data_IF_369815755068
#
_entry.id   IF_369815755068
#
_cell.length_a   1.000
_cell.length_b   1.000
_cell.length_c   1.000
_cell.angle_alpha   90.00
_cell.angle_beta   90.00
_cell.angle_gamma   90.00
#
_symmetry.space_group_name_H-M   'P 1'
#
loop_
_entity.id
_entity.type
_entity.pdbx_description
1 polymer ?
#
# COMPACT_ATOMS: atom_id res chain seq x y z
N UNK A 1 -50.78 -4.53 5.33
CA UNK A 1 -49.62 -4.26 6.20
C UNK A 1 -48.77 -4.44 5.04
N UNK A 2 -47.57 -3.34 4.83
CA UNK A 2 -46.63 -3.46 3.74
C UNK A 2 -45.61 -4.33 5.01
N UNK A 3 -44.99 -5.37 3.64
CA UNK A 3 -43.75 -6.39 4.08
C UNK A 3 -42.72 -5.66 5.10
N UNK A 4 -42.39 -5.61 6.20
CA UNK A 4 -41.22 -4.86 6.63
C UNK A 4 -39.86 -5.52 6.20
N UNK A 5 -39.51 -4.54 5.87
CA UNK A 5 -37.61 -5.23 5.27
C UNK A 5 -36.80 -4.42 5.44
N UNK A 6 -35.56 -4.99 5.53
CA UNK A 6 -34.01 -4.34 6.15
C UNK A 6 -33.61 -4.16 4.69
N UNK A 7 -33.13 -3.48 4.44
CA UNK A 7 -32.09 -2.95 3.52
C UNK A 7 -30.47 -3.40 4.13
N UNK A 8 -29.87 -4.37 3.35
CA UNK A 8 -28.28 -4.83 4.10
C UNK A 8 -27.35 -4.82 2.85
N UNK A 9 -27.94 -4.59 1.46
CA UNK A 9 -27.02 -4.16 0.22
C UNK A 9 -26.10 -2.57 0.12
N UNK A 10 -25.10 -2.55 0.70
CA UNK A 10 -24.59 -1.22 0.55
C UNK A 10 -23.83 -1.08 -0.66
N UNK A 11 -23.96 -0.20 -1.66
CA UNK A 11 -23.40 0.31 -2.65
C UNK A 11 -22.28 1.11 -2.43
N UNK A 12 -21.02 0.39 -3.17
CA UNK A 12 -20.01 1.41 -3.56
C UNK A 12 -18.64 0.48 -3.15
N UNK A 13 -17.63 0.62 -3.58
CA UNK A 13 -15.95 -0.22 -3.85
C UNK A 13 -15.27 0.20 -2.85
N UNK A 14 -15.16 -0.09 -1.49
CA UNK A 14 -14.02 0.56 -0.70
C UNK A 14 -12.81 0.68 -0.99
N UNK A 15 -12.29 -0.57 -1.88
CA UNK A 15 -10.98 -0.48 -2.56
C UNK A 15 -11.28 0.74 -3.72
N UNK A 16 -11.33 0.95 -4.72
CA UNK A 16 -11.83 2.64 -5.27
C UNK A 16 -11.89 3.65 -4.45
N UNK A 17 -12.55 3.75 -3.25
CA UNK A 17 -12.33 4.80 -2.23
C UNK A 17 -10.37 5.26 -1.77
N UNK A 18 -10.33 3.85 -1.48
CA UNK A 18 -8.63 3.93 -1.33
C UNK A 18 -7.49 3.97 -2.10
N UNK A 19 -8.10 3.69 -3.42
CA UNK A 19 -6.80 4.14 -4.30
C UNK A 19 -6.94 5.87 -5.44
N UNK A 20 -8.27 6.34 -5.20
CA UNK A 20 -8.76 7.44 -4.98
C UNK A 20 -7.43 8.23 -4.25
N UNK A 21 -7.72 7.73 -2.84
CA UNK A 21 -6.71 8.56 -1.29
C UNK A 21 -5.10 8.05 -1.16
N UNK A 22 -5.08 7.58 -1.88
CA UNK A 22 -3.35 7.17 -2.93
C UNK A 22 -3.66 8.13 -3.93
N UNK A 23 -4.24 8.20 -4.71
CA UNK A 23 -3.74 9.17 -5.82
C UNK A 23 -3.89 10.55 -5.74
N UNK A 24 -4.70 10.94 -4.43
CA UNK A 24 -4.63 12.08 -4.07
C UNK A 24 -3.54 12.66 -3.08
N UNK A 25 -2.69 11.68 -2.12
CA UNK A 25 -1.99 11.36 -1.49
C UNK A 25 -0.74 11.75 -2.87
N UNK A 26 -0.62 10.74 -3.72
CA UNK A 26 0.74 11.25 -4.80
C UNK A 26 0.56 12.97 -5.48
N UNK A 27 -0.39 12.88 -5.35
CA UNK A 27 -0.70 14.30 -6.03
C UNK A 27 -0.21 15.64 -5.14
N UNK A 28 -0.33 15.65 -3.50
CA UNK A 28 -0.47 16.24 -2.58
C UNK A 28 1.63 15.91 -2.81
N UNK A 29 2.34 14.53 -2.64
CA UNK A 29 3.42 14.65 -2.77
C UNK A 29 4.63 15.76 -3.77
N UNK A 30 3.79 15.65 -4.90
CA UNK A 30 3.73 16.05 -6.32
C UNK A 30 3.89 17.71 -6.62
N UNK A 31 2.74 18.11 -5.65
CA UNK A 31 2.66 19.56 -5.41
C UNK A 31 3.71 20.00 -4.68
N UNK A 32 4.10 18.98 -3.25
CA UNK A 32 5.27 19.60 -2.26
C UNK A 32 6.46 19.66 -2.97
N UNK A 33 6.85 18.96 -4.15
CA UNK A 33 7.88 19.02 -4.45
C UNK A 33 8.21 20.44 -5.67
N UNK A 34 6.87 20.37 -6.51
CA UNK A 34 6.66 21.55 -6.88
C UNK A 34 6.83 23.08 -6.10
N UNK A 35 6.03 23.00 -5.11
CA UNK A 35 6.55 24.11 -4.16
C UNK A 35 7.92 24.22 -3.61
N UNK A 36 8.41 23.06 -3.52
CA UNK A 36 9.95 22.66 -3.50
C UNK A 36 10.72 23.56 -4.39
N UNK A 37 10.49 23.18 -5.27
CA UNK A 37 11.26 23.65 -6.57
C UNK A 37 11.19 25.35 -6.51
N UNK A 38 9.88 25.80 -6.93
CA UNK A 38 9.18 27.44 -6.85
C UNK A 38 9.69 28.08 -5.89
N UNK A 39 10.15 27.84 -4.67
CA UNK A 39 11.01 28.15 -3.58
C UNK A 39 12.28 28.18 -3.56
N UNK A 40 13.24 27.61 -4.58
CA UNK A 40 14.50 27.52 -4.47
C UNK A 40 14.33 28.10 -5.95
N UNK A 41 13.93 28.39 -6.50
CA UNK A 41 13.55 29.17 -7.97
C UNK A 41 13.73 30.74 -7.75
N UNK A 42 13.16 31.22 -6.74
CA UNK A 42 12.73 32.13 -5.92
C UNK A 42 13.90 33.06 -5.43
N UNK A 43 15.03 31.75 -4.62
CA UNK A 43 16.32 32.23 -4.18
C UNK A 43 17.21 32.49 -5.48
N UNK A 44 16.86 32.64 -6.69
CA UNK A 44 18.50 32.86 -7.70
C UNK A 44 18.70 34.25 -7.60
N UNK A 45 20.42 34.47 -7.63
CA UNK A 45 20.74 35.62 -7.87
C UNK A 45 20.14 36.23 -8.80
N UNK A 46 20.42 37.80 -8.66
CA UNK A 46 19.80 39.09 -9.53
C UNK A 46 20.61 38.69 -10.80
N UNK A 47 22.08 38.55 -10.60
CA UNK A 47 23.15 38.39 -11.42
C UNK A 47 23.03 37.15 -12.86
N UNK A 48 22.38 36.29 -12.18
CA UNK A 48 21.62 35.17 -12.85
C UNK A 48 20.73 35.76 -14.24
N UNK A 49 20.27 36.73 -14.01
CA UNK A 49 19.48 37.40 -15.40
C UNK A 49 19.81 38.52 -15.45
N UNK A 50 20.24 38.72 -16.88
CA UNK A 50 21.11 39.01 -17.92
C UNK A 50 20.30 40.62 -18.01
N UNK A 51 19.68 41.38 -17.34
CA UNK A 51 19.26 42.92 -17.31
C UNK A 51 17.85 42.82 -16.85
N UNK A 52 17.07 41.64 -17.29
CA UNK A 52 15.46 41.42 -17.64
C UNK A 52 14.67 40.59 -16.36
N UNK A 53 14.29 41.32 -15.49
CA UNK A 53 13.04 40.45 -15.09
C UNK A 53 13.02 39.45 -13.77
N UNK A 54 14.31 39.55 -13.18
CA UNK A 54 14.57 38.85 -11.84
C UNK A 54 13.41 38.70 -10.58
N UNK A 55 13.39 40.30 -10.48
CA UNK A 55 12.30 40.67 -9.26
C UNK A 55 10.79 40.21 -9.60
N UNK A 56 10.44 40.66 -10.83
CA UNK A 56 9.06 40.18 -11.58
C UNK A 56 9.06 38.21 -11.52
N UNK A 57 10.16 37.75 -11.48
CA UNK A 57 10.08 36.08 -11.98
C UNK A 57 10.30 35.62 -10.13
N UNK A 58 11.09 36.45 -9.71
CA UNK A 58 11.08 35.69 -7.97
C UNK A 58 9.49 36.48 -7.57
N UNK A 59 8.64 37.16 -7.87
CA UNK A 59 7.57 37.93 -6.98
C UNK A 59 6.67 36.15 -7.91
N UNK A 60 6.49 36.17 -9.11
CA UNK A 60 5.64 34.90 -9.79
C UNK A 60 5.53 34.03 -8.89
N UNK A 61 7.54 33.27 -8.92
CA UNK A 61 7.62 32.30 -8.43
C UNK A 61 6.94 32.15 -6.65
N UNK A 62 6.91 33.54 -6.03
CA UNK A 62 6.44 33.54 -4.87
C UNK A 62 5.29 33.75 -4.55
N UNK A 63 4.24 33.94 -5.50
CA UNK A 63 2.63 34.05 -5.55
C UNK A 63 2.32 32.87 -6.10
N UNK A 64 2.99 32.08 -7.01
CA UNK A 64 2.85 30.17 -7.16
C UNK A 64 2.95 29.48 -5.93
N UNK A 65 4.12 29.66 -5.46
CA UNK A 65 4.20 29.17 -3.89
C UNK A 65 3.18 28.89 -2.79
N UNK A 66 3.30 30.42 -3.06
CA UNK A 66 1.30 30.39 -2.31
C UNK A 66 0.18 30.12 -2.36
N UNK A 67 0.19 29.60 -3.63
CA UNK A 67 -0.91 28.97 -4.18
C UNK A 67 -0.81 27.59 -4.04
N UNK A 68 -0.05 27.15 -4.15
CA UNK A 68 0.37 25.49 -4.25
C UNK A 68 0.44 25.14 -2.64
N UNK A 69 0.78 26.32 -1.42
CA UNK A 69 0.96 25.98 -0.11
C UNK A 69 -0.10 25.94 0.31
N UNK A 70 -1.48 26.84 0.14
CA UNK A 70 -3.38 26.49 -0.13
C UNK A 70 -3.69 25.41 -0.28
N UNK A 71 -3.16 24.76 -1.46
CA UNK A 71 -3.84 23.56 -2.05
C UNK A 71 -3.92 22.23 -1.51
N UNK A 72 -2.31 22.31 -1.16
CA UNK A 72 -2.08 20.97 -0.37
C UNK A 72 -2.82 20.18 1.03
N UNK A 73 -3.26 21.19 2.08
CA UNK A 73 -4.05 20.78 2.89
C UNK A 73 -4.90 19.83 2.80
N UNK A 74 -6.12 20.63 1.79
CA UNK A 74 -7.28 20.42 0.76
C UNK A 74 -7.34 18.87 0.37
N UNK A 75 -6.09 18.66 -0.36
CA UNK A 75 -5.65 17.74 -1.25
C UNK A 75 -5.43 16.79 -0.32
N UNK A 76 -5.07 16.90 0.96
CA UNK A 76 -4.39 15.80 1.97
C UNK A 76 -5.48 15.34 2.83
N UNK A 77 -6.33 16.53 3.01
CA UNK A 77 -7.74 16.49 3.66
C UNK A 77 -8.58 15.65 3.06
N UNK A 78 -9.02 16.19 1.95
CA UNK A 78 -9.59 14.23 0.93
C UNK A 78 -9.01 13.79 1.13
N UNK A 79 -7.88 13.03 0.64
CA UNK A 79 -7.53 12.11 0.81
C UNK A 79 -7.63 10.99 2.11
N UNK A 80 -7.18 11.84 3.33
CA UNK A 80 -7.79 11.13 4.28
C UNK A 80 -9.03 10.67 4.60
N UNK A 81 -9.91 11.77 4.27
CA UNK A 81 -11.62 11.65 4.32
C UNK A 81 -12.17 10.57 3.61
N UNK A 82 -11.30 10.66 2.05
CA UNK A 82 -12.00 9.38 1.46
C UNK A 82 -11.01 7.83 2.02
N UNK A 83 -9.85 7.84 2.66
CA UNK A 83 -9.58 6.74 3.23
C UNK A 83 -10.51 6.28 4.31
N UNK A 84 -11.20 7.22 5.42
CA UNK A 84 -11.79 7.20 6.60
C UNK A 84 -13.05 6.40 6.03
N UNK A 85 -13.66 7.20 4.73
CA UNK A 85 -15.07 6.78 4.09
C UNK A 85 -15.01 5.28 3.88
N UNK A 86 -13.84 4.70 3.17
CA UNK A 86 -13.31 3.70 2.41
C UNK A 86 -13.99 2.62 3.44
N UNK A 87 -12.96 2.44 4.61
CA UNK A 87 -12.57 1.78 5.77
C UNK A 87 -13.99 1.98 6.71
N UNK A 88 -14.79 2.75 6.94
CA UNK A 88 -16.53 2.77 7.25
C UNK A 88 -17.20 1.98 6.56
N UNK A 89 -16.64 2.05 4.63
CA UNK A 89 -17.75 1.46 4.01
C UNK A 89 -17.53 -0.27 4.08
N UNK A 90 -16.16 -0.32 4.48
CA UNK A 90 -15.79 -1.92 4.31
C UNK A 90 -16.32 -2.34 5.66
N UNK A 91 -16.43 -1.85 7.03
CA UNK A 91 -17.17 -2.33 8.02
C UNK A 91 -18.59 -2.42 8.11
N UNK A 92 -19.18 -1.52 7.47
CA UNK A 92 -20.75 -1.67 7.54
C UNK A 92 -21.13 -2.54 6.20
N UNK A 93 -20.31 -2.97 5.12
CA UNK A 93 -20.34 -4.25 4.76
C UNK A 93 -20.13 -5.59 5.36
N UNK A 94 -19.31 -5.29 5.95
CA UNK A 94 -18.95 -6.93 6.69
C UNK A 94 -20.16 -7.30 7.87
N UNK A 95 -20.78 -5.49 8.45
CA UNK A 95 -21.40 -5.71 9.25
C UNK A 95 -23.38 -6.65 8.60
N UNK A 96 -23.25 -5.78 7.46
CA UNK A 96 -24.59 -6.28 6.57
C UNK A 96 -24.37 -7.72 5.70
N UNK A 97 -23.07 -8.43 6.16
CA UNK A 97 -22.59 -9.31 5.51
C UNK A 97 -23.22 -10.44 6.78
N UNK A 98 -22.38 -10.17 7.52
CA UNK A 98 -23.33 -11.00 8.97
C UNK A 98 -24.50 -10.92 9.38
N UNK A 99 -25.28 -9.86 8.95
CA UNK A 99 -26.48 -10.04 9.51
C UNK A 99 -27.44 -10.39 8.57
N UNK A 100 -27.06 -10.82 7.04
CA UNK A 100 -27.60 -11.52 6.49
C UNK A 100 -26.88 -13.21 6.46
N UNK A 101 -26.08 -13.54 7.18
CA UNK A 101 -25.58 -15.08 7.46
C UNK A 101 -26.37 -15.45 8.46
N UNK A 102 -26.54 -14.78 9.52
CA UNK A 102 -27.19 -14.88 10.78
C UNK A 102 -28.90 -14.83 10.56
N UNK A 103 -29.56 -13.77 9.31
CA UNK A 103 -31.01 -14.13 8.74
C UNK A 103 -31.34 -15.63 8.31
N UNK A 104 -29.93 -15.94 7.43
CA UNK A 104 -30.06 -17.34 7.11
C UNK A 104 -30.32 -18.49 8.34
N UNK A 105 -29.19 -18.49 9.19
CA UNK A 105 -29.25 -19.49 10.26
C UNK A 105 -30.53 -19.41 10.78
N UNK A 106 -31.26 -18.59 11.33
CA UNK A 106 -32.67 -18.65 11.61
C UNK A 106 -33.91 -18.92 10.54
N UNK A 107 -33.37 -18.68 9.55
CA UNK A 107 -34.97 -18.99 8.68
C UNK A 107 -35.41 -17.97 8.10
N UNK A 108 -35.03 -16.74 7.82
CA UNK A 108 -35.22 -15.12 7.41
C UNK A 108 -35.38 -15.57 6.35
N UNK A 109 -35.90 -14.84 5.63
CA UNK A 109 -35.69 -14.68 4.03
C UNK A 109 -35.00 -13.57 3.64
N UNK A 110 -34.08 -14.19 2.45
CA UNK A 110 -32.72 -13.25 2.06
C UNK A 110 -33.09 -13.06 0.46
N UNK A 111 -33.61 -12.08 0.16
CA UNK A 111 -33.51 -11.91 -1.44
C UNK A 111 -32.83 -10.81 -1.71
N UNK A 112 -31.13 -11.20 -2.20
CA UNK A 112 -30.61 -10.51 -2.83
C UNK A 112 -30.14 -9.56 -1.60
N UNK A 113 -30.20 -7.96 -1.60
CA UNK A 113 -29.80 -7.13 -0.91
C UNK A 113 -30.86 -7.21 0.76
N UNK A 114 -32.25 -7.51 0.49
CA UNK A 114 -32.83 -7.55 1.54
C UNK A 114 -33.07 -8.82 2.39
N UNK A 115 -33.53 -8.60 3.92
CA UNK A 115 -34.27 -9.72 5.11
C UNK A 115 -35.55 -9.07 5.08
N UNK A 116 -36.09 -10.62 5.32
CA UNK A 116 -37.23 -9.90 5.02
C UNK A 116 -38.12 -11.21 6.30
N UNK A 117 -39.10 -11.41 6.98
CA UNK A 117 -39.96 -12.32 7.72
C UNK A 117 -40.58 -12.90 6.54
N UNK A 118 -40.74 -14.62 6.21
CA UNK A 118 -41.40 -15.10 6.15
C UNK A 118 -42.62 -15.47 6.43
N UNK A 119 -43.78 -15.41 5.18
CA UNK A 119 -45.31 -15.76 5.84
C UNK A 119 -45.10 -16.24 6.72
N UNK A 120 -46.09 -16.10 7.99
CA UNK A 120 -46.15 -16.94 9.12
C UNK A 120 -44.98 -17.08 10.18
N UNK A 121 -44.53 -15.96 10.08
CA UNK A 121 -43.16 -16.49 10.76
C UNK A 121 -43.33 -16.56 12.55
N UNK A 122 -42.27 -17.50 12.71
CA UNK A 122 -42.33 -18.35 14.57
C UNK A 122 -41.62 -17.25 15.46
N UNK A 123 -41.91 -17.72 16.50
CA UNK A 123 -41.74 -17.11 18.03
C UNK A 123 -39.95 -16.54 17.36
N UNK A 124 -39.09 -17.35 17.52
CA UNK A 124 -37.53 -17.12 16.92
C UNK A 124 -37.55 -16.27 15.82
N UNK A 125 -37.71 -16.17 14.71
CA UNK A 125 -37.54 -15.25 13.58
C UNK A 125 -38.27 -14.38 14.03
N UNK A 126 -39.17 -14.06 14.73
CA UNK A 126 -39.98 -12.18 14.94
C UNK A 126 -38.30 -11.59 15.55
N UNK A 127 -38.32 -12.64 16.69
CA UNK A 127 -36.98 -12.04 18.08
C UNK A 127 -35.66 -11.97 17.20
N UNK A 128 -35.11 -12.70 16.56
CA UNK A 128 -34.09 -12.28 15.52
C UNK A 128 -34.22 -11.42 14.75
N UNK A 129 -35.14 -11.07 14.03
CA UNK A 129 -35.16 -10.14 13.19
C UNK A 129 -35.51 -8.71 13.95
N UNK A 130 -36.17 -8.69 15.20
CA UNK A 130 -35.94 -7.28 15.92
C UNK A 130 -34.90 -7.21 16.55
N UNK A 131 -33.91 -8.57 16.84
CA UNK A 131 -32.46 -8.01 17.20
C UNK A 131 -31.45 -7.25 16.26
N UNK A 132 -32.15 -7.92 14.86
CA UNK A 132 -31.15 -7.28 13.44
C UNK A 132 -31.71 -6.28 13.13
N UNK A 133 -32.62 -5.24 13.59
CA UNK A 133 -33.45 -4.23 13.23
C UNK A 133 -32.43 -3.05 13.50
N UNK A 134 -31.79 -2.98 14.99
CA UNK A 134 -30.48 -1.91 15.40
C UNK A 134 -29.36 -2.23 14.90
N UNK A 135 -28.96 -2.64 14.78
CA UNK A 135 -27.74 -3.34 14.01
C UNK A 135 -27.96 -2.74 12.64
N UNK A 136 -28.76 -3.17 11.93
CA UNK A 136 -28.52 -2.69 10.39
C UNK A 136 -28.97 -0.66 10.50
N UNK A 137 -29.85 -0.81 11.59
CA UNK A 137 -30.05 0.95 11.56
C UNK A 137 -28.75 1.64 12.14
N UNK A 138 -28.00 0.98 12.78
CA UNK A 138 -26.95 1.57 13.43
C UNK A 138 -25.31 1.77 12.46
N UNK A 139 -25.63 0.80 11.51
CA UNK A 139 -24.97 0.40 10.18
C UNK A 139 -24.90 1.70 9.41
N UNK A 140 -26.21 1.71 8.97
CA UNK A 140 -26.42 3.03 8.36
C UNK A 140 -26.48 4.31 8.36
N UNK A 141 -26.57 4.66 10.00
CA UNK A 141 -26.38 6.01 10.79
C UNK A 141 -24.53 6.11 10.49
N UNK A 142 -23.37 5.07 10.78
CA UNK A 142 -22.29 5.14 10.29
C UNK A 142 -21.86 5.68 8.88
N UNK A 143 -22.58 4.97 8.04
CA UNK A 143 -22.12 5.55 6.80
C UNK A 143 -22.71 6.84 6.65
N UNK A 144 -23.90 7.11 6.89
CA UNK A 144 -24.28 8.32 6.76
C UNK A 144 -23.61 9.57 7.08
N UNK A 145 -22.77 9.56 8.16
CA UNK A 145 -21.81 10.52 8.76
C UNK A 145 -20.72 10.54 8.10
N UNK A 146 -20.27 9.25 7.44
CA UNK A 146 -19.12 8.86 6.89
C UNK A 146 -19.14 9.93 5.49
N UNK A 147 -20.51 9.55 4.68
CA UNK A 147 -20.75 10.62 3.76
C UNK A 147 -20.46 12.16 3.66
N UNK A 148 -21.12 12.07 4.97
CA UNK A 148 -21.19 13.59 5.26
C UNK A 148 -19.80 14.14 5.64
N UNK A 149 -18.76 13.54 6.38
CA UNK A 149 -17.51 13.86 6.49
C UNK A 149 -16.42 13.93 5.59
N UNK A 150 -17.20 13.01 4.15
CA UNK A 150 -16.43 13.36 2.87
C UNK A 150 -17.04 14.50 2.27
N UNK A 151 -17.94 15.00 2.57
CA UNK A 151 -18.76 16.06 1.99
C UNK A 151 -18.08 17.03 2.02
N UNK A 152 -17.48 17.44 3.33
CA UNK A 152 -17.03 18.29 4.29
C UNK A 152 -15.75 18.82 4.06
N UNK A 153 -15.47 17.62 3.58
CA UNK A 153 -13.98 17.60 2.69
C UNK A 153 -13.76 18.15 1.22
N UNK A 154 -14.91 18.05 0.79
CA UNK A 154 -14.61 18.09 -0.77
C UNK A 154 -15.12 19.29 -0.86
N UNK A 155 -16.48 20.13 -0.21
CA UNK A 155 -16.55 21.13 0.15
C UNK A 155 -15.00 22.39 0.62
N UNK A 156 -14.49 21.66 1.27
CA UNK A 156 -12.90 22.39 1.47
C UNK A 156 -12.09 22.67 0.06
N UNK A 157 -12.15 21.56 -0.66
CA UNK A 157 -11.08 21.27 -1.77
C UNK A 157 -11.94 22.01 -3.15
N UNK A 158 -12.68 22.02 -3.44
CA UNK A 158 -13.94 22.95 -4.42
C UNK A 158 -13.39 24.47 -4.46
N UNK A 159 -13.44 25.27 -3.16
CA UNK A 159 -13.29 26.42 -3.80
C UNK A 159 -11.89 27.01 -4.09
N UNK A 160 -10.95 25.83 -3.55
CA UNK A 160 -9.61 26.25 -3.47
C UNK A 160 -9.31 25.65 -4.90
N UNK A 161 -9.79 24.85 -5.71
CA UNK A 161 -9.66 24.32 -7.02
C UNK A 161 -10.25 25.39 -7.86
N UNK A 162 -11.26 26.08 -7.54
CA UNK A 162 -12.32 27.07 -8.67
C UNK A 162 -11.52 28.00 -8.60
N UNK A 163 -10.56 28.25 -7.13
CA UNK A 163 -9.85 29.50 -7.01
C UNK A 163 -8.79 29.40 -8.13
N UNK A 164 -8.07 28.57 -8.33
CA UNK A 164 -6.94 28.29 -9.01
C UNK A 164 -6.65 28.75 -10.37
N UNK A 165 -5.76 29.44 -10.19
CA UNK A 165 -5.77 30.37 -11.81
C UNK A 165 -4.86 29.32 -13.05
N UNK A 166 -4.68 28.30 -12.36
CA UNK A 166 -3.81 27.27 -13.45
C UNK A 166 -5.19 26.17 -13.61
N UNK A 167 -6.33 25.87 -12.85
CA UNK A 167 -7.53 24.93 -13.24
C UNK A 167 -8.07 26.04 -13.86
N UNK A 168 -8.22 27.08 -14.09
CA UNK A 168 -9.20 28.55 -14.56
C UNK A 168 -8.20 28.40 -16.33
N UNK A 169 -7.03 28.33 -16.29
CA UNK A 169 -6.32 28.17 -17.62
C UNK A 169 -6.70 26.66 -18.53
N UNK A 170 -7.01 25.90 -17.72
CA UNK A 170 -7.44 24.58 -18.28
C UNK A 170 -9.12 24.81 -18.86
N UNK A 171 -9.45 24.82 -20.35
CA UNK A 171 -10.72 24.47 -20.41
C UNK A 171 -11.28 23.42 -20.05
N UNK A 172 -12.01 23.72 -19.64
CA UNK A 172 -13.42 22.80 -18.72
C UNK A 172 -13.78 21.86 -19.86
N UNK A 173 -13.46 21.85 -21.04
CA UNK A 173 -13.88 21.09 -22.23
C UNK A 173 -12.94 20.20 -22.92
N UNK A 174 -11.76 20.58 -22.62
CA UNK A 174 -10.87 19.57 -23.17
C UNK A 174 -11.30 18.15 -23.20
N UNK A 175 -12.19 17.31 -24.22
CA UNK A 175 -12.22 16.05 -23.82
C UNK A 175 -10.56 15.40 -23.92
N UNK A 176 -10.53 14.14 -23.01
CA UNK A 176 -9.96 13.62 -22.73
C UNK A 176 -9.25 12.93 -24.42
N UNK A 177 -7.71 13.35 -24.42
CA UNK A 177 -7.30 12.93 -25.50
C UNK A 177 -7.44 11.33 -26.22
N UNK A 178 -8.48 11.53 -27.14
CA UNK A 178 -9.01 10.41 -27.81
C UNK A 178 -8.04 9.57 -28.56
N UNK A 179 -7.41 8.07 -27.63
CA UNK A 179 -6.22 7.83 -28.10
C UNK A 179 -6.46 7.11 -29.70
N UNK A 180 -5.89 7.50 -30.35
CA UNK A 180 -6.40 6.91 -31.91
C UNK A 180 -5.47 5.44 -31.56
N UNK A 181 -5.99 4.60 -31.44
CA UNK A 181 -5.38 2.96 -31.34
C UNK A 181 -4.58 2.76 -32.43
N UNK A 182 -4.45 3.59 -33.73
CA UNK A 182 -4.17 3.48 -35.10
C UNK A 182 -2.74 4.07 -35.06
N UNK A 183 -2.28 4.85 -34.23
CA UNK A 183 -1.24 6.19 -34.47
C UNK A 183 0.04 5.45 -33.79
N UNK A 184 0.92 5.24 -34.54
CA UNK A 184 2.33 4.27 -34.47
C UNK A 184 2.84 5.32 -32.90
N UNK A 185 3.40 4.62 -31.99
CA UNK A 185 4.43 5.37 -31.00
C UNK A 185 5.15 5.71 -31.03
N UNK A 186 5.41 7.33 -31.04
CA UNK A 186 7.00 7.84 -31.29
C UNK A 186 8.02 7.48 -30.03
N UNK A 187 8.58 6.81 -30.09
CA UNK A 187 10.21 6.27 -29.39
C UNK A 187 10.50 4.96 -29.62
N UNK A 188 11.79 5.72 -31.07
CA UNK A 188 12.79 4.77 -31.43
C UNK A 188 13.84 4.62 -30.56
N UNK A 189 13.76 3.40 -29.87
CA UNK A 189 14.93 3.01 -29.00
C UNK A 189 16.40 2.54 -29.75
N UNK A 190 17.17 3.05 -29.69
CA UNK A 190 18.45 2.09 -30.25
C UNK A 190 18.69 0.84 -30.13
N UNK A 191 19.16 -0.25 -31.14
CA UNK A 191 18.91 -1.47 -30.92
C UNK A 191 20.84 -1.96 -30.64
N UNK A 192 20.74 -2.98 -29.51
CA UNK A 192 21.51 -3.95 -29.11
C UNK A 192 23.08 -3.59 -28.59
N UNK A 193 23.55 -4.34 -27.65
CA UNK A 193 24.41 -4.48 -27.06
C UNK A 193 24.20 -5.34 -26.25
N UNK A 194 25.09 -6.60 -26.15
CA UNK A 194 25.08 -8.09 -25.97
C UNK A 194 25.19 -8.62 -24.60
N UNK A 195 24.01 -10.02 -24.46
CA UNK A 195 24.19 -10.64 -23.52
C UNK A 195 25.04 -11.00 -22.45
N UNK A 196 24.78 -10.58 -21.10
CA UNK A 196 25.76 -11.08 -19.75
C UNK A 196 24.65 -11.74 -18.88
N UNK A 197 25.40 -12.55 -18.60
CA UNK A 197 26.47 -13.11 -18.15
C UNK A 197 26.87 -14.38 -18.96
N UNK A 198 28.18 -15.25 -18.88
CA UNK A 198 29.22 -15.90 -19.26
C UNK A 198 28.69 -17.60 -18.26
N UNK A 199 28.77 -18.66 -18.93
CA UNK A 199 28.52 -20.33 -18.30
C UNK A 199 29.76 -20.21 -17.45
N UNK A 200 29.99 -20.83 -16.52
CA UNK A 200 30.77 -21.46 -16.13
C UNK A 200 30.28 -22.86 -15.77
N UNK A 201 31.21 -24.17 -16.30
CA UNK A 201 30.95 -25.41 -15.86
C UNK A 201 31.65 -25.65 -14.11
N UNK A 202 30.91 -26.25 -13.12
CA UNK A 202 31.93 -27.67 -13.13
C UNK A 202 31.51 -27.83 -11.44
N UNK A 203 30.94 -29.57 -11.83
CA UNK A 203 30.10 -30.68 -10.85
C UNK A 203 31.51 -30.92 -9.25
N UNK A 204 30.60 -31.57 -8.33
CA UNK A 204 30.87 -31.81 -7.48
C UNK A 204 30.03 -32.55 -6.99
N UNK A 205 30.78 -34.10 -6.25
CA UNK A 205 29.99 -34.96 -6.10
C UNK A 205 29.16 -35.29 -5.23
N UNK A 206 27.63 -36.25 -5.12
CA UNK A 206 26.67 -36.67 -4.08
C UNK A 206 27.52 -37.56 -2.87
N UNK A 207 27.11 -36.92 -1.91
CA UNK A 207 27.44 -37.90 -0.70
C UNK A 207 25.20 -37.84 -0.30
N UNK A 208 24.70 -38.99 -0.42
CA UNK A 208 23.63 -39.21 0.31
C UNK A 208 23.16 -39.35 2.17
N UNK A 209 22.83 -38.54 2.59
CA UNK A 209 22.43 -38.73 3.76
C UNK A 209 20.68 -39.46 3.70
N UNK A 210 20.88 -40.95 4.10
CA UNK A 210 19.87 -41.69 4.73
C UNK A 210 19.52 -41.22 6.14
N UNK A 211 18.30 -40.33 6.13
CA UNK A 211 17.85 -39.99 6.95
C UNK A 211 16.47 -39.79 7.12
N UNK A 212 15.19 -40.34 7.55
CA UNK A 212 13.79 -40.11 7.15
C UNK A 212 13.14 -38.32 8.10
N UNK A 213 14.34 -37.50 7.63
CA UNK A 213 13.37 -36.23 7.69
C UNK A 213 12.37 -35.81 6.86
N UNK A 214 11.31 -35.16 7.50
CA UNK A 214 10.37 -34.58 6.53
C UNK A 214 10.83 -33.56 5.38
N UNK A 215 10.92 -33.71 4.49
CA UNK A 215 11.48 -32.28 3.10
C UNK A 215 11.03 -31.84 3.10
N UNK A 216 11.56 -30.05 4.08
CA UNK A 216 10.83 -29.22 4.12
C UNK A 216 10.87 -28.48 2.76
N UNK A 217 9.82 -28.45 1.41
CA UNK A 217 10.08 -27.93 0.37
C UNK A 217 10.61 -26.44 0.56
N UNK A 218 11.68 -25.78 0.79
CA UNK A 218 11.39 -24.09 0.19
C UNK A 218 11.13 -23.92 -0.94
N UNK A 219 10.31 -22.88 -0.40
CA UNK A 219 9.45 -21.89 -1.60
C UNK A 219 11.07 -21.06 -2.07
N UNK A 220 10.73 -21.22 -3.87
CA UNK A 220 11.26 -19.99 -4.54
C UNK A 220 10.34 -18.43 -4.05
N UNK A 221 11.11 -17.31 -3.67
CA UNK A 221 10.84 -16.29 -3.67
C UNK A 221 11.45 -15.78 -4.88
N UNK A 222 10.57 -14.54 -5.41
CA UNK A 222 11.48 -13.32 -6.45
C UNK A 222 10.54 -12.14 -6.12
N UNK A 223 11.08 -11.34 -6.40
CA UNK A 223 10.87 -10.04 -6.22
C UNK A 223 11.32 -8.72 -6.81
N UNK A 224 10.71 -7.89 -7.57
CA UNK A 224 11.21 -6.67 -8.09
C UNK A 224 12.22 -5.69 -7.28
N UNK A 225 13.65 -5.42 -7.59
CA UNK A 225 14.46 -4.51 -6.81
C UNK A 225 14.45 -3.03 -7.76
N UNK A 226 14.55 -1.93 -6.93
CA UNK A 226 15.04 -0.94 -7.54
C UNK A 226 15.88 -0.35 -8.96
N UNK A 227 16.10 -0.18 -9.50
CA UNK A 227 17.09 0.04 -10.27
C UNK A 227 17.94 0.46 -9.44
N UNK A 228 19.08 0.08 -10.21
CA UNK A 228 20.99 0.66 -9.64
C UNK A 228 21.19 0.26 -7.91
N UNK A 229 20.58 -0.28 -7.12
CA UNK A 229 20.49 -0.91 -6.20
C UNK A 229 21.33 -2.33 -5.65
N UNK A 230 22.37 -2.00 -4.85
CA UNK A 230 23.03 -3.46 -4.85
C UNK A 230 22.10 -4.14 -4.47
N UNK A 231 22.54 -5.44 -4.88
CA UNK A 231 21.73 -6.97 -4.42
C UNK A 231 22.45 -7.33 -4.00
N UNK A 232 22.64 -8.55 -2.72
CA UNK A 232 23.65 -9.11 -1.73
C UNK A 232 22.00 -10.46 -1.94
N UNK A 233 22.55 -11.46 -2.85
CA UNK A 233 21.80 -12.54 -2.06
C UNK A 233 22.85 -13.41 -0.70
N UNK A 234 22.33 -14.44 0.36
CA UNK A 234 21.84 -14.60 1.38
C UNK A 234 23.00 -14.25 2.03
N UNK A 235 23.29 -13.09 2.69
CA UNK A 235 24.25 -12.16 3.03
C UNK A 235 24.33 -12.56 4.43
N UNK A 236 23.10 -13.32 5.49
CA UNK A 236 22.98 -13.65 6.58
C UNK A 236 22.38 -15.23 6.75
N UNK A 237 22.52 -15.55 7.78
CA UNK A 237 21.63 -16.48 8.23
C UNK A 237 20.03 -16.27 8.38
N UNK A 238 19.02 -16.91 7.62
CA UNK A 238 17.69 -16.61 7.38
C UNK A 238 17.54 -15.24 7.08
N UNK A 239 18.21 -14.73 6.22
CA UNK A 239 18.31 -13.62 5.26
C UNK A 239 18.24 -13.96 3.69
N UNK A 240 17.14 -14.03 3.17
CA UNK A 240 16.95 -14.47 1.70
C UNK A 240 17.98 -13.21 0.52
N UNK A 241 17.83 -11.95 0.80
CA UNK A 241 17.93 -10.88 -0.33
C UNK A 241 18.31 -9.59 0.70
N UNK A 242 19.39 -8.95 0.06
CA UNK A 242 19.44 -8.15 0.90
C UNK A 242 20.25 -6.62 -0.53
N UNK A 243 18.93 -5.61 -0.76
CA UNK A 243 19.16 -4.53 -1.65
C UNK A 243 18.99 -3.18 -0.97
N UNK A 244 19.91 -2.61 -1.09
CA UNK A 244 20.32 -1.60 -0.73
C UNK A 244 20.45 -0.38 -1.99
N UNK A 245 20.14 0.97 -1.78
CA UNK A 245 19.92 2.45 -2.37
C UNK A 245 22.11 2.69 -2.48
N UNK A 246 22.27 3.23 -3.78
CA UNK A 246 23.40 3.38 -3.80
C UNK A 246 24.47 4.70 -3.64
N UNK A 247 23.33 5.66 -2.68
CA UNK A 247 23.62 6.37 -1.41
C UNK A 247 23.03 6.38 -0.06
N UNK A 248 24.02 7.08 0.56
CA UNK A 248 23.03 7.05 2.11
C UNK A 248 22.16 8.28 1.82
N UNK A 249 21.15 8.21 2.97
CA UNK A 249 19.59 9.61 2.72
C UNK A 249 20.61 10.72 3.43
N UNK A 250 19.90 11.45 3.16
CA UNK A 250 20.61 12.79 4.56
C UNK A 250 20.57 12.74 5.83
N UNK A 251 19.68 11.88 6.49
CA UNK A 251 19.80 11.26 7.54
C UNK A 251 21.19 10.31 8.00
N UNK A 252 21.53 10.15 7.04
CA UNK A 252 22.85 9.14 7.62
C UNK A 252 22.53 7.52 7.38
N UNK A 253 21.34 6.98 7.22
CA UNK A 253 20.61 5.75 6.81
C UNK A 253 20.58 5.54 5.54
N UNK A 254 21.13 4.52 4.77
CA UNK A 254 21.18 4.15 3.75
C UNK A 254 19.76 3.18 3.41
N UNK A 255 18.68 3.87 2.54
CA UNK A 255 17.65 3.08 2.38
C UNK A 255 18.07 1.60 2.05
N UNK A 256 16.86 0.63 2.44
CA UNK A 256 17.25 -0.84 2.45
C UNK A 256 15.87 -1.91 2.32
N UNK A 257 15.97 -2.62 1.29
CA UNK A 257 14.76 -4.04 1.41
C UNK A 257 15.62 -4.96 1.82
N UNK A 258 15.03 -5.73 2.75
CA UNK A 258 15.87 -6.98 3.24
C UNK A 258 14.16 -7.94 3.23
N UNK A 259 14.85 -8.96 2.38
CA UNK A 259 13.90 -10.26 2.73
C UNK A 259 14.24 -11.20 3.84
N UNK A 260 13.62 -12.02 4.12
CA UNK A 260 13.84 -13.08 5.22
C UNK A 260 12.73 -14.27 4.50
N UNK A 261 13.26 -15.46 5.14
CA UNK A 261 12.20 -16.67 4.90
C UNK A 261 13.01 -17.32 6.05
N UNK A 262 12.00 -18.19 6.26
CA UNK A 262 12.36 -19.16 7.37
C UNK A 262 11.60 -20.18 8.08
N UNK A 263 11.51 -21.33 8.64
CA UNK A 263 10.06 -22.07 8.80
C UNK A 263 9.62 -21.19 9.96
N UNK A 264 8.00 -21.77 10.26
CA UNK A 264 7.45 -21.38 11.19
C UNK A 264 6.68 -22.16 11.57
N UNK A 265 6.54 -22.55 12.98
CA UNK A 265 6.00 -23.89 13.73
C UNK A 265 4.84 -24.14 13.27
N UNK A 266 4.62 -25.66 12.73
CA UNK A 266 3.52 -26.05 12.29
C UNK A 266 2.10 -25.87 13.38
N UNK A 267 1.02 -25.27 12.17
CA UNK A 267 -0.20 -25.05 12.63
C UNK A 267 -0.61 -23.52 13.42
N UNK A 268 1.14 -22.71 13.55
CA UNK A 268 0.64 -20.82 13.23
C UNK A 268 -0.06 -20.67 12.53
N UNK A 269 -1.07 -19.62 12.91
CA UNK A 269 -1.71 -18.62 11.72
C UNK A 269 -0.54 -17.61 11.60
N UNK A 270 -0.81 -16.77 9.93
CA UNK A 270 -0.44 -15.62 10.01
C UNK A 270 0.02 -14.59 11.26
N UNK A 271 -1.19 -14.49 11.84
CA UNK A 271 -1.29 -13.49 13.00
C UNK A 271 -0.86 -13.75 13.84
N UNK A 272 -0.78 -15.09 14.54
CA UNK A 272 -0.18 -15.68 15.59
C UNK A 272 1.32 -15.54 15.44
N UNK A 273 1.76 -16.51 14.37
CA UNK A 273 3.48 -15.92 14.15
C UNK A 273 4.00 -14.76 14.17
N UNK A 274 3.31 -13.46 13.06
CA UNK A 274 4.10 -12.36 13.29
C UNK A 274 3.52 -11.97 14.87
N UNK A 275 2.36 -11.49 15.54
CA UNK A 275 2.57 -11.52 16.74
C UNK A 275 3.70 -11.72 17.74
N UNK A 276 3.80 -13.30 18.03
CA UNK A 276 5.50 -13.26 18.03
C UNK A 276 6.81 -13.08 17.78
N UNK A 277 6.54 -12.98 16.05
CA UNK A 277 7.54 -11.85 15.61
C UNK A 277 8.02 -10.82 15.90
N UNK A 278 7.14 -9.94 15.67
CA UNK A 278 7.10 -8.70 16.56
C UNK A 278 7.22 -8.51 17.94
N UNK A 279 6.84 -9.47 18.97
CA UNK A 279 7.40 -9.24 20.43
C UNK A 279 9.11 -9.79 20.55
N UNK A 280 9.71 -10.75 19.81
CA UNK A 280 10.73 -11.11 19.72
C UNK A 280 11.45 -9.57 19.25
N UNK A 281 11.19 -9.31 17.91
CA UNK A 281 11.79 -7.62 17.67
C UNK A 281 12.16 -6.61 18.73
N UNK A 282 10.65 -6.46 18.83
CA UNK A 282 10.73 -5.41 20.42
C UNK A 282 11.67 -5.69 21.46
N UNK A 283 12.42 -6.87 21.78
CA UNK A 283 13.00 -7.02 22.69
C UNK A 283 14.59 -7.00 22.24
N UNK A 284 14.68 -6.95 20.76
CA UNK A 284 16.06 -6.19 20.21
C UNK A 284 16.17 -5.27 19.62
N UNK A 285 15.08 -4.51 19.25
CA UNK A 285 15.26 -2.82 18.60
C UNK A 285 15.34 -1.98 19.78
N UNK A 286 16.36 -0.91 19.93
CA UNK A 286 16.24 0.23 20.80
C UNK A 286 14.78 0.61 20.30
N UNK A 287 13.57 1.32 21.23
CA UNK A 287 13.04 2.47 20.85
C UNK A 287 12.17 2.11 20.18
N UNK A 288 11.36 0.45 20.22
CA UNK A 288 10.50 0.14 18.82
C UNK A 288 8.97 0.67 18.98
N UNK A 289 8.51 1.06 18.04
CA UNK A 289 6.98 1.90 18.28
C UNK A 289 6.56 1.79 17.30
N UNK A 290 5.25 1.13 17.66
CA UNK A 290 4.21 0.36 16.18
C UNK A 290 3.56 1.35 15.89
N UNK A 291 3.94 2.11 14.85
CA UNK A 291 2.34 3.16 14.21
C UNK A 291 1.50 2.59 13.66
N UNK A 292 1.83 1.34 12.99
CA UNK A 292 0.38 0.93 12.30
C UNK A 292 0.81 -0.82 12.02
N UNK A 293 -0.72 -1.65 12.11
CA UNK A 293 -0.29 -3.13 11.68
C UNK A 293 -2.35 -3.54 11.19
N UNK A 294 -2.39 -4.09 10.08
CA UNK A 294 -3.06 -4.57 9.55
C UNK A 294 -2.67 -6.11 8.65
N UNK A 295 -3.74 -6.77 8.44
CA UNK A 295 -3.93 -8.11 7.61
C UNK A 295 -4.33 -7.41 6.17
N UNK A 296 -3.62 -7.03 4.66
CA UNK A 296 -4.05 -7.21 3.38
C UNK A 296 -4.28 -7.73 2.24
N UNK A 297 -5.37 -7.63 1.49
CA UNK A 297 -5.04 -8.94 0.74
C UNK A 297 -4.19 -8.40 -0.46
N UNK A 298 -3.29 -9.15 -1.05
CA UNK A 298 -2.49 -8.77 -2.27
C UNK A 298 -2.14 -9.92 -2.87
N UNK A 299 -2.65 -9.45 -4.01
CA UNK A 299 -3.15 -10.45 -5.56
C UNK A 299 -3.89 -12.21 -4.79
N UNK A 300 -4.96 -12.02 -3.59
CA UNK A 300 -6.02 -12.51 -3.26
C UNK A 300 -5.28 -13.53 -1.82
N UNK A 301 -3.95 -13.27 -1.56
CA UNK A 301 -3.65 -13.89 -0.60
C UNK A 301 -3.30 -12.80 0.87
N UNK A 302 -3.64 -13.25 1.63
CA UNK A 302 -3.31 -12.40 3.05
C UNK A 302 -2.00 -12.16 3.68
N UNK A 303 -1.78 -10.85 3.30
CA UNK A 303 0.19 -10.38 4.13
C UNK A 303 -0.36 -10.01 5.29
N UNK A 304 0.36 -9.77 6.05
CA UNK A 304 0.34 -9.13 7.61
C UNK A 304 1.38 -8.08 7.29
N UNK A 305 0.63 -6.80 7.40
CA UNK A 305 1.55 -5.67 7.14
C UNK A 305 2.06 -4.87 8.52
N UNK A 306 2.97 -4.52 8.56
CA UNK A 306 3.23 -3.42 10.02
C UNK A 306 4.38 -2.54 9.59
N UNK A 307 4.01 -0.85 9.96
CA UNK A 307 4.64 0.21 10.51
C UNK A 307 4.80 0.06 11.58
N UNK A 308 6.47 0.34 11.42
CA UNK A 308 7.01 0.60 13.27
C UNK A 308 8.24 1.24 12.77
N UNK A 309 8.37 2.37 13.92
CA UNK A 309 10.05 2.98 13.62
C UNK A 309 10.72 2.06 14.77
N UNK A 310 12.18 2.71 14.87
CA UNK A 310 13.27 1.91 16.16
C UNK A 310 14.52 3.08 15.65
N UNK A 311 15.27 2.79 17.45
CA UNK A 311 16.40 3.63 16.69
C UNK A 311 17.62 2.68 16.32
N UNK A 312 18.75 3.09 15.61
CA UNK A 312 20.12 2.48 15.44
C UNK A 312 20.79 3.30 15.43
N UNK A 313 21.58 3.54 16.39
CA UNK A 313 22.81 4.57 16.04
C UNK A 313 22.12 5.86 17.18
N UNK A 314 22.77 7.11 16.20
CA UNK A 314 22.01 8.23 16.23
C UNK A 314 20.67 8.32 15.46
N UNK A 315 20.20 7.62 14.59
CA UNK A 315 19.55 7.38 13.55
C UNK A 315 17.79 7.19 13.92
N UNK A 316 16.76 7.91 13.99
CA UNK A 316 15.02 7.29 13.60
C UNK A 316 15.01 6.47 12.73
N UNK A 317 14.72 4.88 12.40
CA UNK A 317 14.58 4.49 11.40
C UNK A 317 13.13 3.97 11.85
N UNK A 318 12.48 4.19 9.87
CA UNK A 318 10.93 3.77 9.69
C UNK A 318 10.91 2.32 8.72
N UNK A 319 10.56 1.79 9.17
CA UNK A 319 10.51 0.17 8.49
C UNK A 319 8.92 0.09 8.27
N UNK A 320 8.68 -0.21 7.02
CA UNK A 320 6.85 -1.00 6.50
C UNK A 320 7.94 -2.54 6.38
N UNK A 321 7.35 -3.49 6.90
CA UNK A 321 7.55 -4.87 6.74
C UNK A 321 5.76 -5.59 6.49
N UNK A 322 6.18 -6.74 5.07
CA UNK A 322 5.19 -7.34 4.79
C UNK A 322 5.73 -8.78 5.32
N UNK A 323 4.45 -9.71 5.58
CA UNK A 323 4.54 -10.63 5.90
C UNK A 323 4.11 -11.79 5.45
N UNK A 324 3.95 -12.92 4.59
CA UNK A 324 3.64 -13.82 3.94
C UNK A 324 3.95 -14.90 4.62
N UNK A 325 2.62 -16.10 4.72
CA UNK A 325 2.58 -17.59 5.28
C UNK A 325 2.58 -19.04 4.57
N UNK A 326 3.33 -19.34 3.83
CA UNK A 326 3.19 -20.10 2.75
C UNK A 326 3.68 -21.41 3.17
N UNK A 327 3.21 -22.48 3.09
CA UNK A 327 2.96 -23.90 3.13
C UNK A 327 4.69 -24.13 4.45
N UNK A 328 3.65 -23.44 5.66
CA UNK A 328 4.60 -23.65 6.91
C UNK A 328 6.28 -22.86 6.49
N UNK A 329 6.38 -22.18 5.66
CA UNK A 329 7.50 -20.92 5.79
C UNK A 329 6.90 -19.52 6.11
N UNK A 330 7.81 -18.69 6.28
CA UNK A 330 7.67 -17.21 6.36
C UNK A 330 8.29 -16.82 5.74
N UNK A 331 7.71 -15.54 5.00
CA UNK A 331 8.30 -14.74 4.12
C UNK A 331 7.93 -13.71 4.60
N UNK A 332 9.20 -12.59 4.92
CA UNK A 332 9.10 -11.10 5.75
C UNK A 332 9.87 -10.24 4.90
N UNK A 333 9.56 -9.18 3.89
CA UNK A 333 9.77 -7.90 3.46
C UNK A 333 10.33 -7.09 4.50
N UNK A 334 11.23 -6.48 4.43
CA UNK A 334 11.12 -5.19 5.29
C UNK A 334 11.86 -3.74 4.36
N UNK A 335 10.91 -2.95 4.15
CA UNK A 335 11.57 -2.18 3.37
C UNK A 335 12.53 -0.79 5.35
N UNK A 336 13.26 -0.54 4.72
CA UNK A 336 13.82 0.51 5.86
C UNK A 336 14.45 1.69 5.25
N UNK A 337 14.19 2.79 5.86
CA UNK A 337 15.12 3.79 5.36
C UNK A 337 14.63 5.12 6.96
N UNK A 338 15.82 5.88 6.83
CA UNK A 338 15.68 7.31 7.79
C UNK A 338 14.31 7.70 8.01
N UNK A 339 13.34 8.25 9.15
CA UNK A 339 12.53 8.56 9.26
C UNK A 339 12.09 9.85 8.20
N UNK A 340 13.06 11.10 8.47
CA UNK A 340 13.29 12.18 7.55
C UNK A 340 12.68 11.90 5.94
N UNK A 341 12.93 10.51 5.71
CA UNK A 341 12.98 10.07 4.22
C UNK A 341 12.08 9.48 3.97
N UNK A 342 11.32 9.18 5.06
CA UNK A 342 10.25 7.87 4.95
C UNK A 342 8.74 8.30 3.77
N UNK A 343 9.09 9.99 3.40
CA UNK A 343 8.01 10.15 3.05
C UNK A 343 8.27 9.93 1.10
N UNK A 344 9.19 9.66 1.03
CA UNK A 344 9.86 9.53 -0.33
C UNK A 344 10.30 8.33 -1.02
N UNK A 345 10.00 7.12 0.34
CA UNK A 345 9.87 5.68 -0.04
C UNK A 345 9.29 5.05 0.08
N UNK A 346 8.31 5.21 0.92
CA UNK A 346 6.93 4.58 1.23
C UNK A 346 6.20 4.04 0.11
N UNK A 347 6.30 4.97 -0.67
CA UNK A 347 5.38 4.25 -2.24
C UNK A 347 6.12 3.05 -2.79
N UNK A 348 7.94 3.19 -2.94
CA UNK A 348 8.56 2.01 -3.50
C UNK A 348 8.67 1.19 -3.00
N UNK A 349 8.34 1.04 -1.47
CA UNK A 349 8.65 0.03 -0.50
C UNK A 349 7.34 -1.11 -0.95
N UNK A 350 5.91 0.13 -0.82
CA UNK A 350 4.59 -0.81 -0.96
C UNK A 350 4.73 -1.29 -3.04
N UNK A 351 5.21 -0.94 -3.59
CA UNK A 351 5.35 -1.47 -4.97
C UNK A 351 6.70 -2.51 -5.23
N UNK A 352 7.57 -2.80 -4.29
CA UNK A 352 8.03 -3.80 -4.39
C UNK A 352 7.42 -4.81 -3.68
N UNK A 353 6.64 -4.51 -2.60
CA UNK A 353 6.10 -5.34 -2.26
C UNK A 353 5.01 -6.15 -3.15
N UNK A 354 3.92 -5.13 -3.88
CA UNK A 354 3.27 -5.85 -4.77
C UNK A 354 3.51 -6.75 -5.65
N UNK A 355 5.09 -6.71 -5.80
CA UNK A 355 5.90 -7.54 -6.61
C UNK A 355 6.59 -8.93 -6.16
N UNK A 356 6.30 -9.45 -4.39
CA UNK A 356 7.18 -10.53 -4.22
C UNK A 356 5.86 -12.03 -4.82
N UNK A 357 6.81 -12.50 -5.59
CA UNK A 357 5.90 -13.95 -5.73
C UNK A 357 6.49 -15.06 -4.95
N UNK A 358 5.94 -15.91 -4.60
CA UNK A 358 6.20 -16.97 -3.70
C UNK A 358 6.06 -18.31 -4.59
N UNK A 359 6.84 -18.88 -5.15
CA UNK A 359 6.15 -20.48 -5.65
C UNK A 359 6.90 -21.44 -4.97
N UNK A 360 5.84 -22.55 -5.54
CA UNK A 360 6.13 -24.08 -4.78
C UNK A 360 7.59 -24.51 -5.01
N UNK A 361 8.42 -24.58 -4.48
CA UNK A 361 9.89 -24.89 -4.85
C UNK A 361 9.51 -26.36 -5.26
N UNK A 362 9.99 -26.51 -6.80
CA UNK A 362 10.43 -28.41 -7.24
C UNK A 362 12.13 -28.20 -6.60
N UNK A 363 12.29 -29.01 -6.01
CA UNK A 363 12.99 -29.82 -4.75
C UNK A 363 14.45 -29.30 -5.67
N UNK A 364 15.18 -28.75 -5.47
CA UNK A 364 16.48 -28.20 -5.97
C UNK A 364 17.08 -27.74 -4.56
N UNK A 365 18.62 -28.23 -5.07
CA UNK A 365 19.55 -29.10 -3.92
C UNK A 365 19.87 -27.61 -2.59
N UNK A 366 19.66 -26.41 -2.99
CA UNK A 366 20.36 -25.28 -2.02
C UNK A 366 18.79 -24.87 -1.41
N UNK A 367 18.96 -24.52 -0.29
CA UNK A 367 18.03 -24.22 0.86
C UNK A 367 18.65 -22.11 0.28
N UNK A 368 17.22 -21.24 -0.03
CA UNK A 368 17.07 -19.93 0.89
C UNK A 368 17.49 -19.11 -0.60
N UNK A 369 17.55 -19.20 -1.66
CA UNK A 369 17.86 -18.02 -3.07
C UNK A 369 16.53 -17.31 -3.16
N UNK A 370 16.47 -16.28 -3.55
CA UNK A 370 15.57 -15.06 -3.86
C UNK A 370 16.12 -15.06 -5.14
N UNK A 371 15.53 -14.55 -6.07
CA UNK A 371 15.41 -13.86 -7.54
C UNK A 371 15.00 -12.79 -7.96
N UNK A 372 15.76 -11.73 -8.08
CA UNK A 372 15.32 -10.61 -8.60
C UNK A 372 14.51 -10.42 -10.12
N UNK A 373 13.24 -10.59 -9.81
CA UNK A 373 12.79 -10.70 -11.20
C UNK A 373 12.90 -9.51 -12.18
N UNK A 374 13.54 -8.73 -12.00
CA UNK A 374 13.83 -7.93 -13.13
C UNK A 374 13.51 -6.26 -12.25
N UNK A 375 14.01 -5.16 -13.02
CA UNK A 375 13.83 -4.17 -12.05
C UNK A 375 13.26 -3.11 -13.10
N UNK A 376 11.87 -2.86 -12.34
CA UNK A 376 10.79 -1.52 -12.69
C UNK A 376 11.07 -0.39 -12.60
N UNK A 377 11.64 -0.03 -11.42
CA UNK A 377 11.80 1.56 -11.34
C UNK A 377 13.27 2.15 -11.49
#
# INVERSE_FOLDING_TARGET
>A
MAAVELLTRVPGAPESCTEAARALRRLGHALAGADHLVRQHARFPADDFAGDGADDFRQACAALGGELAGFRPGVDGLALALRRYADRLAGVQTVMRRVRRTARGHDLVVDGGAVRLPPGPNRDQRRTFRTLVPIVAAAWVVLAHAEEDLRAAVDVVDPSIRRNPLVAAYPTTAAPPTVDPTAPLPIDWPPGDPAWPPDHPSSCPDIAPTGGGTVHHTPAVSLAVPRRWATFDDPAPGVSLVAQAPAAAPSGFTPELALHTGPVDGGSSLTDWRHQAMSTLASQLDALEIEDSDVVDLDGEPVAYTRFSHRIGGADVMCDQWAWLHDGVGVTLTGSVGRAEYADYCDLFEDVAATVEIKDGVSAPVPGSARPAGARW
#
